data_IF_174617963655
#
_entry.id   IF_174617963655
#
_cell.length_a   1.000
_cell.length_b   1.000
_cell.length_c   1.000
_cell.angle_alpha   90.00
_cell.angle_beta   90.00
_cell.angle_gamma   90.00
#
_symmetry.space_group_name_H-M   'P 1'
#
loop_
_entity.id
_entity.type
_entity.pdbx_description
1 polymer ?
#
# COMPACT_ATOMS: atom_id res chain seq x y z
N UNK A 1 15.75 13.80 3.97
CA UNK A 1 14.68 14.34 4.95
C UNK A 1 13.36 13.58 3.87
N UNK A 2 12.75 12.70 4.15
CA UNK A 2 11.69 11.80 3.48
C UNK A 2 10.35 12.59 4.08
N UNK A 3 9.42 13.61 3.18
CA UNK A 3 8.89 14.13 3.45
C UNK A 3 7.23 13.26 3.60
N UNK A 4 6.25 13.60 4.42
CA UNK A 4 4.91 12.62 4.84
C UNK A 4 4.20 12.46 3.20
N UNK A 5 4.11 11.76 2.76
CA UNK A 5 3.41 11.20 1.32
C UNK A 5 1.65 11.41 2.10
N UNK A 6 1.27 11.95 0.93
CA UNK A 6 -0.64 11.68 0.59
C UNK A 6 -1.10 11.21 0.06
N UNK A 7 -1.44 9.97 0.64
CA UNK A 7 -2.15 9.14 -0.28
C UNK A 7 -3.58 8.54 0.09
N UNK A 8 -4.17 8.24 -1.70
CA UNK A 8 -5.76 8.07 -1.30
C UNK A 8 -6.18 6.65 -1.38
N UNK A 9 -7.29 6.84 -0.42
CA UNK A 9 -7.49 4.72 -0.64
C UNK A 9 -8.49 4.76 -1.70
N UNK A 10 -8.17 4.03 -2.64
CA UNK A 10 -8.54 3.43 -3.47
C UNK A 10 -10.28 3.61 -3.01
N UNK A 11 -11.59 3.09 -3.85
CA UNK A 11 -12.39 2.23 -3.31
C UNK A 11 -12.66 0.52 -3.07
N UNK A 12 -11.84 0.01 -4.13
CA UNK A 12 -11.87 -1.71 -3.22
C UNK A 12 -11.12 -1.89 -2.53
N UNK A 13 -9.67 -1.21 -2.28
CA UNK A 13 -9.04 -0.83 -0.98
C UNK A 13 -9.53 -0.97 0.62
N UNK A 14 -10.40 0.01 0.00
CA UNK A 14 -11.40 0.59 1.25
C UNK A 14 -12.22 -0.44 1.87
N UNK A 15 -12.71 -1.18 0.74
CA UNK A 15 -13.70 -2.26 1.15
C UNK A 15 -12.98 -3.34 1.94
N UNK A 16 -11.95 -4.04 0.99
CA UNK A 16 -11.15 -4.81 1.73
C UNK A 16 -10.73 -4.41 2.73
N UNK A 17 -10.21 -3.67 3.32
CA UNK A 17 -10.15 -3.22 4.44
C UNK A 17 -10.99 -3.39 5.76
N UNK A 18 -12.19 -2.65 5.42
CA UNK A 18 -13.29 -2.44 6.23
C UNK A 18 -14.25 -3.85 6.31
N UNK A 19 -14.20 -4.93 5.63
CA UNK A 19 -14.96 -5.86 4.88
C UNK A 19 -14.83 -7.42 4.94
N UNK A 20 -13.85 -7.49 4.31
CA UNK A 20 -13.45 -8.81 3.20
C UNK A 20 -12.23 -9.28 3.94
N UNK A 21 -11.11 -8.43 4.61
CA UNK A 21 -9.66 -9.12 5.45
C UNK A 21 -9.89 -9.43 6.92
N UNK A 22 -9.34 -10.75 7.26
CA UNK A 22 -9.38 -10.69 8.57
C UNK A 22 -9.03 -9.88 9.56
N UNK A 23 -9.81 -9.29 10.66
CA UNK A 23 -8.78 -7.96 11.45
C UNK A 23 -7.13 -8.04 11.63
N UNK A 24 -6.51 -9.04 11.79
CA UNK A 24 -4.98 -9.32 11.65
C UNK A 24 -4.74 -8.90 10.36
N UNK A 25 -5.13 -9.10 9.47
CA UNK A 25 -4.38 -8.73 8.35
C UNK A 25 -4.93 -7.45 7.49
N UNK A 26 -6.15 -6.64 8.07
CA UNK A 26 -6.46 -5.46 8.02
C UNK A 26 -5.28 -4.81 8.46
N UNK A 27 -5.01 -5.08 10.36
CA UNK A 27 -4.53 -4.69 10.79
C UNK A 27 -2.99 -4.27 10.66
N UNK A 28 -2.61 -5.56 10.04
CA UNK A 28 -1.18 -4.79 9.50
C UNK A 28 -1.23 -4.35 7.91
N UNK A 29 -2.17 -4.23 7.40
CA UNK A 29 -2.40 -3.36 6.68
C UNK A 29 -2.28 -1.59 6.64
N UNK A 30 -3.22 -1.14 7.91
CA UNK A 30 -3.53 -0.33 8.34
C UNK A 30 -1.96 0.31 8.61
N UNK A 31 -1.49 -0.32 9.49
CA UNK A 31 0.32 -0.20 9.81
C UNK A 31 1.60 0.37 8.56
N UNK A 32 0.92 -0.58 7.77
CA UNK A 32 2.38 -0.30 6.39
C UNK A 32 1.80 0.57 5.97
N UNK A 33 0.71 1.44 5.47
CA UNK A 33 -0.17 2.48 5.12
C UNK A 33 0.08 3.83 5.96
N UNK A 34 0.06 3.89 7.10
CA UNK A 34 0.16 4.71 8.24
C UNK A 34 1.81 4.94 8.46
N UNK A 35 2.61 4.06 8.31
CA UNK A 35 4.34 3.93 8.53
C UNK A 35 4.51 3.87 7.57
N UNK A 36 5.60 2.78 7.13
CA UNK A 36 6.61 2.90 6.13
C UNK A 36 5.92 3.23 4.95
N UNK A 37 4.86 3.33 4.81
CA UNK A 37 4.05 3.83 3.10
C UNK A 37 4.07 5.25 3.18
N UNK A 38 3.35 5.91 4.14
CA UNK A 38 3.42 7.44 4.49
C UNK A 38 4.96 7.58 4.22
N UNK A 39 6.20 7.18 4.89
CA UNK A 39 7.25 7.74 5.01
C UNK A 39 7.91 7.81 3.68
N UNK A 40 7.84 6.57 2.96
CA UNK A 40 8.67 6.68 1.40
C UNK A 40 8.15 5.33 0.92
N UNK A 41 6.82 5.66 -0.06
CA UNK A 41 6.37 4.35 -0.72
C UNK A 41 7.59 3.90 -1.82
N UNK A 42 8.24 4.40 -1.93
CA UNK A 42 9.21 3.55 -3.09
C UNK A 42 10.19 2.87 -2.33
N UNK A 43 10.61 3.04 -0.87
CA UNK A 43 11.43 1.98 -0.53
C UNK A 43 10.54 0.60 -0.17
N UNK A 44 9.31 0.78 0.27
CA UNK A 44 8.31 -0.25 0.70
C UNK A 44 7.64 -1.06 -0.29
N UNK A 45 8.04 -0.15 -1.93
CA UNK A 45 7.53 -0.45 -3.48
C UNK A 45 8.22 -0.67 -4.27
N UNK A 46 8.06 -2.39 -4.71
CA UNK A 46 8.58 -2.82 -6.05
C UNK A 46 7.85 -2.62 -7.05
N UNK A 47 8.33 -1.61 -8.13
CA UNK A 47 7.64 -1.45 -9.00
C UNK A 47 7.09 -3.02 -10.05
N UNK A 48 5.54 -3.00 -10.05
CA UNK A 48 5.56 -3.91 -10.42
C UNK A 48 5.94 -3.90 -12.55
N UNK A 49 6.11 -5.35 -13.13
CA UNK A 49 6.50 -5.15 -14.32
C UNK A 49 6.28 -4.45 -15.22
N UNK A 50 7.22 -3.81 -16.47
CA UNK A 50 7.24 -3.13 -17.70
C UNK A 50 5.72 -2.74 -18.25
N UNK A 51 4.40 -3.63 -18.29
CA UNK A 51 3.28 -3.12 -18.66
C UNK A 51 2.50 -2.70 -17.74
N UNK A 52 3.43 -2.23 -16.77
CA UNK A 52 2.22 -1.50 -15.06
C UNK A 52 3.26 -0.17 -14.77
N UNK A 53 3.44 0.23 -15.90
CA UNK A 53 4.56 2.15 -15.68
C UNK A 53 2.64 2.77 -14.50
N UNK A 54 3.92 3.51 -13.71
CA UNK A 54 3.44 3.91 -12.66
C UNK A 54 2.25 3.41 -11.85
N UNK A 55 2.62 1.46 -11.61
CA UNK A 55 1.89 1.06 -10.57
C UNK A 55 3.19 0.48 -9.84
N UNK A 56 3.18 0.51 -7.91
CA UNK A 56 3.93 -0.51 -7.44
C UNK A 56 3.32 -0.97 -6.48
N UNK A 57 4.05 -2.02 -5.78
CA UNK A 57 3.18 -2.88 -4.86
C UNK A 57 4.36 -2.87 -3.39
N UNK A 58 3.70 -2.76 -2.05
CA UNK A 58 3.73 -2.84 -1.10
C UNK A 58 3.72 -4.43 -0.42
N UNK A 59 5.04 -5.07 0.08
CA UNK A 59 5.01 -6.02 1.22
C UNK A 59 5.24 -6.32 1.96
N UNK A 60 4.06 -6.58 3.30
CA UNK A 60 4.66 -6.90 4.72
C UNK A 60 4.22 -8.35 4.76
N UNK A 61 5.14 -8.69 5.19
CA UNK A 61 5.45 -10.63 5.40
C UNK A 61 4.47 -10.90 3.80
N UNK A 62 3.25 -12.00 4.16
CA UNK A 62 2.77 -12.94 2.65
C UNK A 62 2.11 -11.79 1.89
N UNK A 63 1.68 -10.53 2.59
CA UNK A 63 0.86 -9.29 2.18
C UNK A 63 1.63 -9.06 1.03
N UNK A 64 -0.08 -8.42 0.26
CA UNK A 64 0.76 -7.16 -0.50
C UNK A 64 -0.97 -6.17 -0.47
N UNK A 65 -0.10 -5.00 -1.06
CA UNK A 65 -0.88 -3.65 -1.84
C UNK A 65 -0.26 -3.39 -2.49
N UNK A 66 -1.33 -2.89 -3.33
CA UNK A 66 -0.49 -2.36 -4.85
C UNK A 66 -1.60 -0.79 -4.49
N UNK A 67 -0.56 -0.18 -5.24
CA UNK A 67 -0.08 2.34 -5.41
C UNK A 67 -0.15 2.06 -6.52
N UNK A 68 -0.84 2.78 -7.04
CA UNK A 68 -0.95 3.52 -8.26
C UNK A 68 -0.34 5.22 -7.94
N UNK A 69 0.55 5.71 -8.81
CA UNK A 69 1.20 6.96 -9.07
C UNK A 69 0.90 7.27 -10.32
N UNK A 70 -0.06 8.10 -10.14
CA UNK A 70 -0.51 9.13 -11.48
C UNK A 70 0.35 10.45 -10.92
#
# INVERSE_FOLDING_TARGET
>A
MSGLHDGRWSRPARRAIAEELPEFVASTMLELATGALREDPRRVGKPLHELFDGTSSASRATLRMILQHR
#
